data_IF_701097892439
#
_entry.id   IF_701097892439
#
_cell.length_a   1.000
_cell.length_b   1.000
_cell.length_c   1.000
_cell.angle_alpha   90.00
_cell.angle_beta   90.00
_cell.angle_gamma   90.00
#
_symmetry.space_group_name_H-M   'P 1'
#
loop_
_entity.id
_entity.type
_entity.pdbx_description
1 polymer ?
#
# COMPACT_ATOMS: atom_id res chain seq x y z
N UNK A 1 -20.66 15.33 31.33
CA UNK A 1 -20.80 13.83 30.77
C UNK A 1 -20.43 13.13 29.42
N UNK A 2 -19.44 13.62 28.40
CA UNK A 2 -19.51 13.01 27.20
C UNK A 2 -18.91 11.63 27.51
N UNK A 3 -19.69 10.71 26.95
CA UNK A 3 -19.56 9.22 26.47
C UNK A 3 -18.40 9.20 25.34
N UNK A 4 -17.30 9.33 25.44
CA UNK A 4 -16.58 8.63 24.52
C UNK A 4 -16.83 7.14 23.67
N UNK A 5 -17.27 6.99 22.41
CA UNK A 5 -17.89 6.30 21.50
C UNK A 5 -16.28 5.58 20.99
N UNK A 6 -16.15 3.80 21.44
CA UNK A 6 -14.84 3.59 21.29
C UNK A 6 -15.00 3.51 19.43
N UNK A 7 -14.30 3.83 18.85
CA UNK A 7 -14.30 3.36 17.34
C UNK A 7 -14.35 2.21 17.46
N UNK A 8 -15.38 1.55 16.09
CA UNK A 8 -15.79 0.48 16.09
C UNK A 8 -14.41 -1.05 15.65
N UNK A 9 -14.45 -1.73 16.03
CA UNK A 9 -13.60 -2.61 16.25
C UNK A 9 -13.77 -3.42 14.79
N UNK A 10 -12.17 -3.09 14.60
CA UNK A 10 -12.17 -3.54 12.76
C UNK A 10 -12.12 -5.37 12.79
N UNK A 11 -13.07 -6.13 12.17
CA UNK A 11 -13.20 -7.16 12.10
C UNK A 11 -12.34 -7.93 10.48
N UNK A 12 -11.28 -8.80 11.40
CA UNK A 12 -10.65 -9.53 10.20
C UNK A 12 -11.73 -10.73 9.56
N UNK A 13 -12.47 -10.14 8.14
CA UNK A 13 -13.26 -10.63 7.45
C UNK A 13 -12.59 -12.30 7.00
N UNK A 14 -13.02 -13.27 8.14
CA UNK A 14 -12.58 -14.51 7.66
C UNK A 14 -14.10 -15.14 6.32
N UNK A 15 -13.39 -15.46 5.33
CA UNK A 15 -14.85 -15.61 4.51
C UNK A 15 -15.68 -16.84 5.20
N UNK A 16 -17.08 -16.57 5.50
CA UNK A 16 -18.01 -17.17 5.86
C UNK A 16 -18.27 -18.59 4.91
N UNK A 17 -17.29 -18.67 4.16
CA UNK A 17 -17.66 -20.12 3.26
C UNK A 17 -16.13 -20.60 2.92
N UNK A 18 -15.68 -21.67 4.04
CA UNK A 18 -15.24 -22.73 3.94
C UNK A 18 -15.62 -24.02 2.89
N UNK A 19 -15.88 -23.65 1.61
CA UNK A 19 -16.00 -24.08 0.96
C UNK A 19 -15.12 -25.74 0.72
N UNK A 20 -15.89 -26.66 0.89
CA UNK A 20 -16.15 -28.43 0.85
C UNK A 20 -14.26 -28.58 1.09
N UNK A 21 -13.86 -28.88 1.83
CA UNK A 21 -12.03 -29.85 2.34
C UNK A 21 -12.10 -30.66 1.02
N UNK A 22 -11.99 -30.22 0.11
CA UNK A 22 -10.91 -31.39 -1.52
C UNK A 22 -10.70 -32.15 0.06
N UNK A 23 -10.66 -33.12 -0.24
CA UNK A 23 -9.45 -34.57 0.46
C UNK A 23 -7.90 -33.74 -0.07
N UNK A 24 -7.04 -33.63 1.13
CA UNK A 24 -5.47 -33.23 1.32
C UNK A 24 -5.18 -33.81 -0.49
N UNK A 25 -4.81 -32.90 -1.78
CA UNK A 25 -3.72 -33.73 -2.50
C UNK A 25 -2.37 -33.97 -1.52
N UNK A 26 -2.05 -34.85 -1.53
CA UNK A 26 -1.07 -35.35 -0.80
C UNK A 26 0.22 -34.50 -1.87
N UNK A 27 0.53 -33.56 -1.22
CA UNK A 27 2.19 -32.71 -1.92
C UNK A 27 2.77 -32.62 -1.02
N UNK A 28 3.91 -32.98 -1.63
CA UNK A 28 5.28 -33.08 -1.30
C UNK A 28 5.66 -31.84 -0.44
N UNK A 29 6.38 -31.84 0.59
CA UNK A 29 6.68 -30.96 1.43
C UNK A 29 7.56 -29.55 1.40
N UNK A 30 8.24 -29.89 0.08
CA UNK A 30 9.06 -28.74 -0.04
C UNK A 30 8.52 -27.80 -0.99
N UNK A 31 9.27 -26.57 -0.83
CA UNK A 31 8.70 -25.83 -1.31
C UNK A 31 8.59 -25.11 -2.90
N UNK A 32 9.18 -26.26 -3.42
CA UNK A 32 8.83 -27.08 -4.78
C UNK A 32 7.10 -26.85 -5.04
N UNK A 33 6.19 -27.30 -4.13
CA UNK A 33 4.84 -27.24 -3.94
C UNK A 33 4.13 -26.57 -3.96
N UNK A 34 4.65 -25.63 -2.75
CA UNK A 34 3.97 -24.47 -3.11
C UNK A 34 4.33 -23.39 -4.46
N UNK A 35 5.12 -23.90 -5.55
CA UNK A 35 5.82 -23.00 -6.34
C UNK A 35 4.95 -23.01 -7.61
N UNK A 36 4.36 -24.75 -7.63
CA UNK A 36 3.59 -25.29 -8.82
C UNK A 36 2.44 -25.07 -8.95
N UNK A 37 1.64 -24.52 -7.66
CA UNK A 37 0.61 -24.08 -7.71
C UNK A 37 0.23 -23.01 -9.17
N UNK A 38 -1.24 -23.44 -9.60
CA UNK A 38 -1.98 -23.26 -10.89
C UNK A 38 -2.12 -21.24 -10.58
N UNK A 39 -1.85 -20.86 -9.64
CA UNK A 39 -2.35 -18.84 -9.50
C UNK A 39 -1.32 -19.05 -10.08
N UNK A 40 0.25 -19.27 -9.83
CA UNK A 40 1.14 -18.30 -9.84
C UNK A 40 1.61 -18.35 -11.47
N UNK A 41 0.50 -18.93 -12.30
CA UNK A 41 1.00 -19.08 -13.90
C UNK A 41 0.33 -17.69 -13.81
N UNK A 42 -0.65 -17.28 -13.69
CA UNK A 42 -1.05 -16.18 -13.80
C UNK A 42 -0.68 -14.82 -13.59
N UNK A 43 0.19 -14.72 -12.54
CA UNK A 43 0.73 -13.38 -12.40
C UNK A 43 2.29 -13.75 -12.68
N UNK A 44 2.62 -14.50 -13.63
CA UNK A 44 3.49 -14.68 -14.32
C UNK A 44 4.88 -15.32 -13.75
N UNK A 45 4.54 -15.83 -12.53
CA UNK A 45 5.48 -16.19 -11.95
C UNK A 45 6.74 -17.22 -12.26
N UNK A 46 8.06 -16.51 -11.93
CA UNK A 46 9.58 -17.40 -12.27
C UNK A 46 10.27 -17.48 -11.27
N UNK A 47 10.78 -18.57 -10.95
CA UNK A 47 11.94 -19.02 -10.01
C UNK A 47 12.82 -18.35 -10.11
N UNK A 48 13.80 -17.68 -8.92
CA UNK A 48 15.29 -16.94 -8.97
C UNK A 48 15.71 -17.59 -8.35
N UNK A 49 17.14 -18.28 -9.42
CA UNK A 49 18.27 -18.51 -8.47
C UNK A 49 18.96 -18.06 -7.31
N UNK A 50 18.86 -18.17 -6.02
CA UNK A 50 19.29 -17.35 -5.31
C UNK A 50 19.05 -15.69 -5.09
N UNK A 51 18.25 -15.12 -4.27
CA UNK A 51 18.05 -13.78 -4.01
C UNK A 51 19.61 -13.32 -3.11
N UNK A 52 19.91 -12.27 -3.71
CA UNK A 52 21.48 -11.67 -2.66
C UNK A 52 21.03 -10.69 -1.39
N UNK A 53 19.53 -10.58 -2.01
CA UNK A 53 18.54 -9.24 -0.59
C UNK A 53 17.49 -10.36 -0.38
N UNK A 54 17.46 -10.49 0.92
CA UNK A 54 16.29 -10.66 1.74
C UNK A 54 15.42 -9.81 2.66
N UNK A 55 14.21 -9.37 1.38
CA UNK A 55 13.76 -8.56 1.91
C UNK A 55 12.66 -8.54 3.30
N UNK A 56 12.46 -7.80 4.62
CA UNK A 56 11.91 -8.02 5.61
C UNK A 56 10.71 -7.85 4.98
N UNK A 57 9.24 -8.97 5.22
CA UNK A 57 7.66 -8.76 5.29
C UNK A 57 7.12 -8.63 6.62
N UNK A 58 6.51 -8.22 6.32
CA UNK A 58 5.63 -7.68 8.12
C UNK A 58 4.10 -8.41 8.27
N UNK A 59 4.21 -9.52 8.63
CA UNK A 59 2.13 -10.11 8.48
C UNK A 59 1.61 -9.80 9.92
N UNK A 60 0.78 -8.75 9.78
CA UNK A 60 -0.23 -8.41 10.24
C UNK A 60 -1.63 -8.63 10.58
N UNK A 61 -1.54 -10.13 11.72
CA UNK A 61 -2.85 -10.56 11.48
C UNK A 61 -2.69 -11.69 12.73
N UNK A 62 -3.41 -12.75 12.57
CA UNK A 62 -3.88 -13.55 13.63
C UNK A 62 -2.55 -14.05 14.27
N UNK A 63 -1.40 -13.73 13.93
CA UNK A 63 -0.02 -15.02 14.09
C UNK A 63 -0.15 -15.59 13.21
N UNK A 64 1.05 -16.62 13.08
CA UNK A 64 1.85 -17.23 12.28
C UNK A 64 2.52 -18.66 12.85
N UNK A 65 1.69 -19.99 12.60
CA UNK A 65 1.92 -21.26 13.28
C UNK A 65 3.56 -21.39 13.08
N UNK A 66 4.29 -21.86 14.01
CA UNK A 66 5.70 -21.41 14.21
C UNK A 66 5.60 -23.49 13.43
N UNK A 67 6.79 -23.62 12.62
CA UNK A 67 7.11 -25.20 12.06
C UNK A 67 5.95 -25.26 10.58
N UNK A 68 4.77 -23.97 10.80
CA UNK A 68 4.04 -24.67 9.24
C UNK A 68 5.24 -25.21 8.43
N UNK A 69 4.36 -25.98 7.23
CA UNK A 69 4.73 -25.88 6.20
C UNK A 69 5.21 -25.16 5.01
N UNK A 70 6.38 -24.99 4.15
CA UNK A 70 6.37 -23.89 3.63
C UNK A 70 6.95 -22.70 4.03
N UNK A 71 7.33 -22.63 5.75
CA UNK A 71 8.06 -21.67 6.39
C UNK A 71 8.83 -21.50 7.03
N UNK A 72 9.45 -22.69 7.04
CA UNK A 72 10.55 -23.39 7.23
C UNK A 72 11.93 -22.30 7.62
N UNK A 73 13.01 -21.48 8.09
CA UNK A 73 13.85 -20.66 8.20
C UNK A 73 13.38 -19.76 7.44
N UNK A 74 12.27 -19.12 6.96
CA UNK A 74 11.57 -17.77 6.68
C UNK A 74 10.85 -16.93 8.00
N UNK A 75 10.52 -17.58 9.15
CA UNK A 75 10.43 -16.49 9.70
C UNK A 75 11.19 -15.74 10.89
N UNK A 76 11.24 -14.76 11.06
CA UNK A 76 12.00 -13.93 12.30
C UNK A 76 11.91 -13.86 13.25
N UNK A 77 11.40 -14.79 14.05
CA UNK A 77 11.22 -15.48 15.23
C UNK A 77 11.42 -14.47 16.58
N UNK A 78 12.98 -14.16 16.41
CA UNK A 78 13.64 -13.47 17.57
C UNK A 78 12.85 -11.99 17.59
N UNK A 79 12.04 -11.88 16.43
CA UNK A 79 11.24 -10.39 16.34
C UNK A 79 9.94 -10.79 16.49
N UNK A 80 8.96 -11.90 16.68
CA UNK A 80 7.99 -11.56 16.42
C UNK A 80 7.02 -11.19 17.76
N UNK A 81 6.03 -10.62 17.42
CA UNK A 81 5.30 -9.83 18.62
C UNK A 81 3.92 -10.02 18.65
N UNK A 82 3.19 -10.14 19.62
CA UNK A 82 1.46 -9.94 19.54
C UNK A 82 1.16 -8.48 20.43
N UNK A 83 0.08 -8.04 19.51
CA UNK A 83 -0.78 -6.77 20.53
C UNK A 83 -1.70 -7.25 20.62
N UNK A 84 -2.11 -8.33 20.83
CA UNK A 84 -3.25 -8.83 21.64
C UNK A 84 -2.67 -8.86 22.85
N UNK A 85 -4.13 -8.67 23.96
CA UNK A 85 -3.84 -9.35 25.40
C UNK A 85 -3.64 -10.97 25.61
N UNK A 86 -2.39 -12.00 25.88
CA UNK A 86 -2.28 -13.43 26.72
C UNK A 86 -1.71 -13.68 24.71
N UNK A 87 -1.76 -12.93 23.97
CA UNK A 87 -1.29 -13.66 22.38
C UNK A 87 0.25 -13.60 22.44
N UNK A 88 0.20 -14.92 21.07
CA UNK A 88 1.96 -15.30 20.82
C UNK A 88 1.80 -15.12 19.35
N UNK A 89 2.63 -14.70 18.85
CA UNK A 89 3.01 -14.16 17.30
C UNK A 89 2.99 -15.49 16.76
N UNK A 90 4.06 -16.01 17.31
CA UNK A 90 4.45 -17.78 17.17
C UNK A 90 3.14 -18.95 16.76
N UNK A 91 2.52 -17.97 17.49
CA UNK A 91 1.04 -19.42 17.55
C UNK A 91 -0.19 -18.61 16.68
N UNK A 92 -0.73 -19.48 15.63
CA UNK A 92 -1.62 -18.87 15.06
C UNK A 92 -3.52 -19.57 15.63
N UNK A 93 -3.77 -19.05 16.45
CA UNK A 93 -4.94 -19.59 16.89
C UNK A 93 -6.29 -19.86 15.95
N UNK A 94 -6.37 -18.88 14.68
CA UNK A 94 -7.02 -18.98 13.66
C UNK A 94 -6.51 -19.23 12.44
N UNK A 95 -5.39 -19.24 11.87
CA UNK A 95 -4.65 -19.87 10.89
C UNK A 95 -4.62 -18.70 9.51
N UNK A 96 -5.31 -17.79 9.70
CA UNK A 96 -5.68 -16.87 8.44
C UNK A 96 -4.14 -16.27 8.45
N UNK A 97 -3.47 -15.76 9.46
CA UNK A 97 -2.06 -15.74 9.28
C UNK A 97 -0.74 -16.31 8.99
N UNK A 98 -1.02 -17.74 9.16
CA UNK A 98 -0.22 -18.49 8.67
C UNK A 98 -0.18 -19.01 7.58
N UNK A 99 -1.62 -19.31 6.53
CA UNK A 99 -1.55 -19.31 5.45
C UNK A 99 -1.44 -17.75 4.17
N UNK A 100 -1.74 -16.44 4.70
CA UNK A 100 -0.89 -15.23 4.50
C UNK A 100 0.63 -15.21 4.10
N UNK A 101 1.08 -16.01 5.36
CA UNK A 101 2.83 -15.95 5.33
C UNK A 101 3.40 -17.40 4.52
N UNK A 102 2.25 -17.93 3.85
CA UNK A 102 2.88 -19.00 3.41
C UNK A 102 2.86 -18.85 1.57
N UNK A 103 1.63 -17.87 1.67
CA UNK A 103 1.59 -17.37 -0.01
C UNK A 103 2.55 -16.28 -0.04
N UNK A 104 2.94 -15.39 0.51
CA UNK A 104 4.43 -14.66 1.16
C UNK A 104 5.56 -15.30 0.37
N UNK A 105 5.79 -16.26 1.26
CA UNK A 105 6.73 -17.36 1.19
C UNK A 105 7.54 -17.97 -0.06
N UNK A 106 5.90 -18.27 -0.89
CA UNK A 106 6.12 -19.19 -2.15
C UNK A 106 5.90 -18.06 -3.28
N UNK A 107 5.66 -16.64 -2.97
CA UNK A 107 5.96 -15.68 -4.59
C UNK A 107 7.35 -15.04 -3.99
N UNK A 108 7.80 -15.33 -3.34
CA UNK A 108 8.55 -14.59 -2.75
C UNK A 108 10.16 -15.09 -3.02
N UNK A 109 10.13 -16.64 -2.97
CA UNK A 109 10.60 -17.44 -2.21
C UNK A 109 11.95 -18.13 -3.72
N UNK A 110 11.31 -18.04 -5.08
CA UNK A 110 11.44 -18.73 -6.31
C UNK A 110 11.77 -20.09 -6.04
N UNK A 111 12.76 -20.67 -6.88
CA UNK A 111 13.04 -22.35 -6.92
C UNK A 111 14.49 -22.14 -6.01
N UNK A 112 15.01 -21.37 -5.22
CA UNK A 112 16.27 -21.86 -4.49
C UNK A 112 15.80 -22.03 -2.85
N UNK A 113 16.44 -23.21 -2.34
CA UNK A 113 16.77 -23.57 -0.71
C UNK A 113 16.97 -22.50 0.11
N UNK A 114 17.57 -21.13 -0.29
CA UNK A 114 17.81 -20.25 0.52
C UNK A 114 16.29 -19.55 0.84
N UNK A 115 15.91 -18.80 1.96
CA UNK A 115 14.68 -17.83 2.12
C UNK A 115 14.53 -16.43 0.99
N UNK A 116 14.14 -16.60 0.25
CA UNK A 116 13.76 -15.17 -0.50
C UNK A 116 13.42 -14.12 0.03
N UNK A 117 12.73 -14.60 1.56
CA UNK A 117 12.00 -13.22 2.43
C UNK A 117 12.29 -13.89 3.64
N UNK A 118 12.02 -13.00 4.49
CA UNK A 118 12.36 -12.93 5.75
C UNK A 118 10.96 -12.16 6.06
N UNK A 119 10.04 -13.13 6.80
CA UNK A 119 8.35 -12.96 7.52
C UNK A 119 8.43 -12.40 8.85
N UNK A 120 8.17 -11.52 9.04
CA UNK A 120 8.16 -10.50 10.55
C UNK A 120 7.01 -11.03 10.78
N UNK A 121 6.40 -12.03 12.27
CA UNK A 121 5.14 -11.95 12.96
C UNK A 121 4.60 -11.46 13.80
N UNK A 122 3.42 -10.05 13.33
CA UNK A 122 2.96 -9.21 14.09
C UNK A 122 1.71 -9.80 14.21
N UNK A 123 0.86 -10.49 15.64
CA UNK A 123 0.06 -10.82 16.10
C UNK A 123 -0.91 -9.20 16.60
N UNK A 124 -2.42 -8.91 15.69
CA UNK A 124 -2.57 -7.91 16.07
C UNK A 124 -4.11 -8.17 16.02
N UNK A 125 -4.99 -9.27 15.76
CA UNK A 125 -6.42 -10.23 15.79
C UNK A 125 -5.95 -11.24 16.41
N UNK A 126 -6.81 -11.76 17.24
CA UNK A 126 -7.48 -12.70 18.35
C UNK A 126 -7.83 -13.96 17.81
N UNK A 127 -7.92 -15.12 18.07
CA UNK A 127 -8.56 -16.25 17.95
C UNK A 127 -10.21 -15.94 16.85
N UNK A 128 -10.83 -15.09 16.63
CA UNK A 128 -11.68 -14.61 16.01
C UNK A 128 -11.65 -13.52 14.77
N UNK A 129 -10.46 -13.64 14.84
CA UNK A 129 -10.27 -12.38 13.55
C UNK A 129 -10.52 -11.14 13.77
N UNK A 130 -10.78 -10.79 15.09
CA UNK A 130 -10.82 -9.15 15.44
C UNK A 130 -9.59 -8.34 15.78
N UNK A 131 -9.89 -7.70 15.67
CA UNK A 131 -8.66 -6.60 15.90
C UNK A 131 -8.89 -5.04 16.13
N UNK A 132 -8.15 -4.05 16.92
CA UNK A 132 -8.80 -2.66 16.59
C UNK A 132 -7.71 -1.80 16.62
N UNK A 133 -8.05 -0.56 15.82
CA UNK A 133 -7.68 0.96 15.09
C UNK A 133 -5.80 0.84 16.02
N UNK A 134 -5.99 0.54 17.14
CA UNK A 134 -4.79 0.91 17.93
C UNK A 134 -3.74 -0.42 18.08
N UNK A 135 -4.19 -1.38 18.18
CA UNK A 135 -3.55 -2.68 17.80
C UNK A 135 -2.67 -2.89 16.65
N UNK A 136 -3.66 -2.83 15.27
CA UNK A 136 -2.69 -2.30 13.91
C UNK A 136 -1.97 -1.28 13.75
N UNK A 137 -2.35 0.07 14.13
CA UNK A 137 -1.32 0.95 14.48
C UNK A 137 0.35 0.76 14.97
N UNK A 138 -0.11 0.24 16.15
CA UNK A 138 1.23 -0.43 17.01
C UNK A 138 1.88 -1.60 16.35
N UNK A 139 1.48 -1.91 15.50
CA UNK A 139 1.71 -3.11 14.85
C UNK A 139 2.41 -3.07 13.06
N UNK A 140 2.02 -2.00 12.72
CA UNK A 140 2.39 -1.06 11.66
C UNK A 140 4.03 -0.59 12.16
N UNK A 141 4.06 0.17 12.97
CA UNK A 141 4.99 0.96 13.60
C UNK A 141 6.21 0.24 14.50
N UNK A 142 5.87 -0.28 15.27
CA UNK A 142 6.54 -1.93 15.31
C UNK A 142 7.31 -2.70 14.09
N UNK A 143 6.66 -2.65 13.12
CA UNK A 143 7.05 -3.35 11.53
C UNK A 143 8.07 -2.75 11.04
N UNK A 144 8.15 -1.19 11.36
CA UNK A 144 8.90 -0.02 10.45
C UNK A 144 10.22 -0.11 11.31
N UNK A 145 9.77 -0.89 12.94
CA UNK A 145 11.14 -0.32 13.83
C UNK A 145 12.27 -1.46 13.73
N UNK A 146 11.75 -2.57 13.20
CA UNK A 146 12.00 -3.77 12.62
C UNK A 146 12.80 -3.97 11.48
N UNK A 147 12.92 -2.41 10.71
CA UNK A 147 13.45 -2.32 9.15
C UNK A 147 12.04 -3.34 8.43
N UNK A 148 11.31 -3.69 8.72
CA UNK A 148 10.24 -4.16 7.73
C UNK A 148 10.15 -3.08 6.17
N UNK A 149 10.01 -3.27 5.25
CA UNK A 149 10.05 -2.91 3.70
C UNK A 149 8.85 -3.12 3.40
N UNK A 150 8.00 -4.18 3.41
CA UNK A 150 6.60 -4.57 3.24
C UNK A 150 5.62 -4.79 4.03
N UNK A 151 5.11 -4.27 4.29
CA UNK A 151 3.82 -5.02 5.40
C UNK A 151 2.29 -5.04 4.45
N UNK A 152 2.05 -6.49 5.24
CA UNK A 152 0.57 -6.88 4.81
C UNK A 152 -0.44 -6.74 5.60
N UNK A 153 -1.69 -6.55 5.52
CA UNK A 153 -2.70 -6.13 6.20
C UNK A 153 -4.00 -6.89 5.33
N UNK A 154 -3.90 -8.13 5.66
CA UNK A 154 -4.86 -8.95 4.74
C UNK A 154 -6.23 -8.86 5.95
N UNK A 155 -6.86 -7.62 5.82
CA UNK A 155 -8.20 -7.18 6.88
C UNK A 155 -8.51 -6.63 6.33
N UNK A 156 -9.74 -6.21 7.07
CA UNK A 156 -10.69 -5.19 6.40
C UNK A 156 -12.03 -4.59 7.71
N UNK A 157 -12.19 -3.59 7.50
CA UNK A 157 -13.05 -2.73 8.38
C UNK A 157 -13.77 -1.94 7.46
N UNK A 158 -15.11 -1.49 8.43
CA UNK A 158 -15.81 -0.18 7.77
C UNK A 158 -15.33 1.22 8.21
N UNK A 159 -14.62 1.53 9.01
CA UNK A 159 -14.28 2.90 9.98
C UNK A 159 -12.70 3.41 9.43
N UNK A 160 -12.94 4.53 8.71
CA UNK A 160 -11.67 5.04 9.00
C UNK A 160 -11.07 5.77 10.33
N UNK A 161 -9.83 5.30 10.72
CA UNK A 161 -9.46 5.72 11.85
C UNK A 161 -8.34 6.66 11.78
N UNK A 162 -8.07 7.89 12.11
CA UNK A 162 -7.03 8.98 12.58
C UNK A 162 -5.39 8.22 12.81
N UNK A 163 -5.52 7.00 13.57
CA UNK A 163 -4.33 6.36 14.36
C UNK A 163 -3.88 5.46 13.04
N UNK A 164 -4.49 5.01 12.50
CA UNK A 164 -4.07 3.86 11.20
C UNK A 164 -3.61 4.80 10.38
N UNK A 165 -3.99 5.54 9.95
CA UNK A 165 -4.06 6.54 8.16
C UNK A 165 -2.50 7.04 9.27
N UNK A 166 -2.11 7.65 10.09
CA UNK A 166 -0.74 8.29 10.91
C UNK A 166 0.26 6.78 10.96
N UNK A 167 0.01 5.87 11.14
CA UNK A 167 0.62 4.72 11.09
C UNK A 167 1.19 4.46 9.91
N UNK A 168 0.25 4.28 8.48
CA UNK A 168 0.30 4.21 7.31
C UNK A 168 1.32 5.47 7.13
N UNK A 169 1.03 6.81 7.21
CA UNK A 169 2.11 7.60 6.88
C UNK A 169 3.54 7.41 7.44
N UNK A 170 3.37 7.14 8.51
CA UNK A 170 4.85 7.32 9.31
C UNK A 170 5.39 6.00 8.31
N UNK A 171 4.48 5.00 8.29
CA UNK A 171 5.34 3.55 7.54
C UNK A 171 5.96 4.22 6.09
N UNK A 172 5.12 4.75 5.33
CA UNK A 172 5.46 5.72 4.01
C UNK A 172 6.64 6.34 4.59
N UNK A 173 7.28 7.11 4.85
CA UNK A 173 8.02 7.72 5.31
C UNK A 173 9.54 7.40 5.87
N UNK A 174 9.34 6.11 6.55
CA UNK A 174 10.40 5.17 6.65
C UNK A 174 10.81 4.53 5.64
N UNK A 175 10.19 4.26 4.28
CA UNK A 175 10.24 3.45 3.67
C UNK A 175 9.91 2.39 3.30
N UNK A 176 8.73 1.57 4.16
CA UNK A 176 7.90 0.74 3.80
C UNK A 176 6.56 1.13 3.33
N UNK A 177 6.12 -0.06 2.77
CA UNK A 177 5.09 -0.17 1.52
C UNK A 177 3.98 -0.99 1.99
N UNK A 178 3.17 -0.54 2.45
CA UNK A 178 1.38 -1.02 2.85
C UNK A 178 0.75 -1.46 1.73
N UNK A 179 0.50 -3.02 1.82
CA UNK A 179 -0.20 -3.17 1.10
C UNK A 179 -1.30 -4.18 1.93
N UNK A 180 -2.38 -3.91 1.40
CA UNK A 180 -4.20 -4.32 1.44
C UNK A 180 -4.68 -5.26 0.91
N UNK A 181 -5.65 -5.75 1.59
CA UNK A 181 -6.83 -6.28 0.98
C UNK A 181 -8.18 -5.18 0.59
N UNK A 182 -8.36 -5.09 -0.37
CA UNK A 182 -9.19 -4.30 -0.60
C UNK A 182 -10.91 -4.56 -0.06
N UNK A 183 -11.21 -5.82 0.51
CA UNK A 183 -12.60 -6.03 1.59
C UNK A 183 -13.12 -7.06 0.70
N UNK A 184 -13.69 -7.92 1.40
CA UNK A 184 -14.69 -9.11 0.79
C UNK A 184 -16.28 -8.84 0.83
N UNK A 185 -16.81 -7.85 0.75
CA UNK A 185 -18.29 -7.12 1.11
C UNK A 185 -18.88 -7.36 -0.57
N UNK A 186 -18.27 -7.57 -1.67
CA UNK A 186 -18.39 -7.15 -3.02
C UNK A 186 -19.48 -5.67 -3.64
N UNK A 187 -19.34 -5.10 -2.82
CA UNK A 187 -19.50 -3.76 -3.06
C UNK A 187 -18.87 -2.82 -3.41
N UNK A 188 -19.01 -1.39 -3.50
CA UNK A 188 -18.16 -0.34 -3.57
C UNK A 188 -17.92 0.68 -2.46
N UNK A 189 -17.81 -0.13 -1.16
CA UNK A 189 -17.41 0.67 -0.05
C UNK A 189 -16.05 0.62 -0.07
N UNK A 190 -16.24 1.83 1.02
CA UNK A 190 -14.67 1.94 1.26
C UNK A 190 -14.12 0.87 2.51
N UNK A 191 -13.52 -0.01 1.93
CA UNK A 191 -12.86 -0.81 3.05
C UNK A 191 -11.44 -0.74 3.50
N UNK A 192 -11.46 -0.85 5.03
CA UNK A 192 -9.99 -0.05 5.60
C UNK A 192 -9.49 -1.35 5.85
N UNK A 193 -7.71 -1.52 5.94
CA UNK A 193 -7.13 -0.40 5.58
C UNK A 193 -6.81 -0.10 3.84
N UNK A 194 -7.61 -1.14 3.08
CA UNK A 194 -7.29 -0.77 1.97
C UNK A 194 -7.38 0.29 1.30
N UNK A 195 -8.93 1.55 1.71
CA UNK A 195 -9.06 2.57 1.50
C UNK A 195 -8.53 3.94 2.24
N UNK A 196 -7.23 3.32 2.84
CA UNK A 196 -6.49 4.33 3.21
C UNK A 196 -5.48 4.97 2.23
N UNK A 197 -4.75 6.72 2.21
CA UNK A 197 -3.61 7.06 1.73
C UNK A 197 -2.41 6.15 1.57
N UNK A 198 -1.52 6.14 0.72
CA UNK A 198 -0.59 5.44 0.52
C UNK A 198 -0.16 3.61 1.07
N UNK A 199 -1.82 2.95 0.87
CA UNK A 199 -1.90 1.63 0.86
C UNK A 199 -1.90 1.33 -0.73
N UNK A 200 -1.42 0.07 -0.72
CA UNK A 200 -1.60 -0.62 -2.65
C UNK A 200 -3.16 -1.53 -1.94
N UNK A 201 -3.80 -1.36 -2.42
CA UNK A 201 -5.30 -1.74 -2.38
C UNK A 201 -5.02 -2.76 -3.14
N UNK A 202 -6.13 -4.34 -3.20
CA UNK A 202 -5.56 -5.23 -3.57
C UNK A 202 -7.09 -5.95 -3.99
N UNK A 203 -7.50 -6.46 -5.28
CA UNK A 203 -8.76 -6.80 -5.59
C UNK A 203 -8.50 -8.41 -5.63
N UNK A 204 -9.16 -8.98 -5.73
CA UNK A 204 -9.33 -10.57 -5.55
C UNK A 204 -9.60 -11.47 -7.21
N UNK A 205 -9.25 -11.88 -7.75
CA UNK A 205 -9.20 -12.76 -9.28
C UNK A 205 -9.49 -14.45 -9.33
N UNK A 206 -10.73 -15.01 -9.80
CA UNK A 206 -10.31 -15.86 -10.25
C UNK A 206 -9.30 -16.80 -11.15
N UNK A 207 -9.60 -17.89 -10.64
CA UNK A 207 -8.16 -18.64 -12.07
C UNK A 207 -8.31 -17.92 -13.83
N UNK A 208 -9.37 -17.37 -14.43
CA UNK A 208 -9.43 -16.89 -15.48
C UNK A 208 -9.37 -15.58 -15.20
N UNK A 209 -9.04 -14.87 -14.17
CA UNK A 209 -8.07 -13.57 -14.11
C UNK A 209 -9.94 -12.39 -14.21
N UNK A 210 -11.23 -13.00 -13.78
CA UNK A 210 -12.23 -11.88 -13.58
C UNK A 210 -12.17 -11.91 -12.43
N UNK A 211 -13.08 -10.57 -11.97
CA UNK A 211 -13.13 -10.33 -10.77
C UNK A 211 -14.05 -11.15 -9.45
N UNK A 212 -13.73 -11.98 -8.01
CA UNK A 212 -14.35 -12.54 -7.39
C UNK A 212 -15.60 -11.29 -6.94
N UNK A 213 -16.84 -12.08 -6.75
CA UNK A 213 -18.16 -11.89 -6.68
C UNK A 213 -18.32 -10.94 -5.20
N UNK A 214 -17.26 -11.69 -4.38
CA UNK A 214 -16.96 -10.85 -2.77
C UNK A 214 -15.89 -10.08 -3.04
N UNK A 215 -15.30 -9.81 -4.17
CA UNK A 215 -14.15 -8.61 -4.16
C UNK A 215 -14.72 -7.02 -3.78
N UNK A 216 -14.33 -6.50 -2.86
CA UNK A 216 -15.02 -5.15 -2.75
C UNK A 216 -14.27 -4.26 -3.62
N UNK A 217 -14.78 -3.19 -4.19
CA UNK A 217 -14.37 -2.88 -6.19
C UNK A 217 -14.25 -1.39 -5.21
N UNK A 218 -13.67 -0.59 -6.00
CA UNK A 218 -13.69 1.26 -5.98
C UNK A 218 -12.69 1.33 -6.17
N UNK A 219 -12.50 2.97 -6.30
CA UNK A 219 -11.50 3.92 -6.83
C UNK A 219 -9.63 3.55 -6.27
N UNK A 220 -9.98 2.70 -4.95
CA UNK A 220 -9.03 2.77 -4.01
C UNK A 220 -8.31 1.42 -4.38
N UNK A 221 -9.01 0.27 -5.47
CA UNK A 221 -8.06 -1.03 -6.05
C UNK A 221 -7.35 -0.56 -6.69
N UNK A 222 -5.92 -0.52 -6.44
CA UNK A 222 -4.89 -0.48 -7.39
C UNK A 222 -4.36 -1.44 -8.42
N UNK A 223 -4.65 -2.72 -7.90
CA UNK A 223 -4.26 -3.94 -8.51
C UNK A 223 -5.34 -4.95 -8.18
N UNK A 224 -4.63 -6.23 -9.15
CA UNK A 224 -5.70 -7.34 -8.53
C UNK A 224 -4.58 -8.43 -8.51
N UNK A 225 -5.08 -9.75 -8.24
CA UNK A 225 -3.96 -10.83 -7.80
C UNK A 225 -4.94 -12.04 -7.89
N UNK A 226 -4.46 -13.34 -7.89
CA UNK A 226 -5.84 -14.19 -7.30
C UNK A 226 -6.02 -14.44 -6.15
N UNK A 227 -7.28 -14.77 -5.41
CA UNK A 227 -7.55 -14.74 -4.23
C UNK A 227 -9.06 -16.06 -4.27
N UNK A 228 -8.92 -16.66 -5.21
CA UNK A 228 -9.92 -17.72 -5.86
C UNK A 228 -9.41 -18.97 -5.35
N UNK A 229 -9.83 -20.17 -4.12
CA UNK A 229 -8.98 -21.59 -4.48
C UNK A 229 -7.45 -21.66 -3.78
N UNK A 230 -6.98 -20.67 -2.72
CA UNK A 230 -5.31 -20.27 -3.00
C UNK A 230 -5.27 -21.49 -1.70
N UNK A 231 -4.40 -22.53 -2.16
CA UNK A 231 -3.30 -23.37 -1.34
C UNK A 231 -2.01 -22.70 -1.10
N UNK A 232 -2.28 -22.85 0.32
CA UNK A 232 -1.03 -22.39 1.02
C UNK A 232 -0.57 -22.93 2.55
N UNK A 233 0.40 -22.51 2.95
CA UNK A 233 0.73 -23.27 4.64
C UNK A 233 -0.81 -23.28 6.00
N UNK A 234 -0.96 -24.58 6.45
CA UNK A 234 -2.06 -24.49 7.18
C UNK A 234 -1.07 -24.60 8.59
N UNK A 235 -2.14 -24.13 9.98
CA UNK A 235 -1.93 -23.91 11.11
C UNK A 235 -1.73 -25.28 11.66
N UNK A 236 -2.50 -26.29 11.04
CA UNK A 236 -2.28 -27.70 11.26
C UNK A 236 -1.18 -28.32 10.92
N UNK A 237 -0.30 -28.49 11.89
CA UNK A 237 1.18 -29.02 11.24
C UNK A 237 0.65 -30.71 10.31
N UNK A 238 -0.11 -31.34 10.99
CA UNK A 238 -0.39 -32.82 9.99
C UNK A 238 -1.25 -32.26 8.81
N UNK A 239 -2.01 -31.59 8.77
CA UNK A 239 -2.76 -30.99 7.53
C UNK A 239 -1.49 -30.20 6.22
N UNK A 240 -0.89 -29.58 6.72
CA UNK A 240 -0.16 -29.07 6.24
C UNK A 240 -0.06 -27.88 5.34
N UNK A 241 -1.01 -27.85 4.65
CA UNK A 241 -1.82 -27.54 3.82
C UNK A 241 -3.15 -26.94 3.78
N UNK A 242 -3.38 -26.24 3.49
CA UNK A 242 -5.22 -25.69 3.12
C UNK A 242 -5.12 -24.49 2.60
N UNK A 243 -7.06 -24.60 2.10
CA UNK A 243 -7.19 -23.74 1.01
C UNK A 243 -8.32 -22.44 1.49
N UNK A 244 -8.26 -21.36 0.80
CA UNK A 244 -8.85 -20.20 1.10
C UNK A 244 -9.04 -19.52 -0.38
N UNK A 245 -10.49 -18.35 0.05
CA UNK A 245 -10.50 -17.60 -0.93
C UNK A 245 -10.95 -16.08 -0.27
N UNK A 246 -10.35 -15.32 -1.25
CA UNK A 246 -10.78 -14.22 -0.41
C UNK A 246 -9.66 -13.10 -0.68
N UNK A 247 -9.57 -11.47 -0.75
CA UNK A 247 -8.49 -10.42 -1.30
C UNK A 247 -7.38 -10.42 -0.26
N UNK A 248 -7.67 -11.07 1.16
CA UNK A 248 -6.20 -11.62 1.98
C UNK A 248 -5.41 -12.27 1.02
N UNK A 249 -5.82 -13.34 0.47
CA UNK A 249 -4.94 -14.56 -0.42
C UNK A 249 -4.20 -13.37 -1.41
N UNK A 250 -5.03 -12.65 -2.07
CA UNK A 250 -4.68 -11.68 -3.36
C UNK A 250 -3.70 -10.71 -3.08
N UNK A 251 -3.71 -9.84 -1.64
CA UNK A 251 -2.91 -8.80 -1.22
C UNK A 251 -1.48 -9.41 -0.52
N UNK A 252 -1.65 -10.92 0.24
CA UNK A 252 -0.25 -11.55 0.01
C UNK A 252 0.51 -12.17 -0.80
N UNK A 253 0.04 -12.10 -2.22
CA UNK A 253 0.16 -12.28 -3.07
C UNK A 253 1.30 -11.01 -3.52
N UNK A 254 0.37 -10.32 -4.05
CA UNK A 254 1.02 -9.08 -3.98
C UNK A 254 2.20 -8.43 -3.08
N UNK A 255 1.94 -8.62 -1.77
CA UNK A 255 3.34 -8.75 -0.61
C UNK A 255 4.07 -9.49 -1.44
N UNK A 256 4.06 -11.16 -1.59
CA UNK A 256 5.32 -11.79 -2.35
C UNK A 256 6.11 -11.06 -3.44
N UNK A 257 5.37 -10.39 -4.92
CA UNK A 257 5.91 -9.90 -5.81
C UNK A 257 6.45 -8.81 -4.90
N UNK A 258 6.14 -7.46 -3.89
CA UNK A 258 7.18 -6.31 -3.58
C UNK A 258 8.33 -6.87 -3.27
N UNK A 259 8.03 -8.07 -2.19
CA UNK A 259 9.24 -8.72 -1.83
C UNK A 259 10.04 -8.53 -3.02
N UNK A 260 9.65 -9.69 -4.09
CA UNK A 260 10.68 -9.89 -5.44
C UNK A 260 11.10 -9.01 -5.93
N UNK A 261 10.31 -7.37 -6.30
CA UNK A 261 10.97 -6.39 -6.65
C UNK A 261 12.07 -5.83 -5.66
N UNK A 262 11.97 -5.73 -4.54
CA UNK A 262 13.20 -5.23 -3.77
C UNK A 262 14.26 -5.82 -3.23
N UNK A 263 14.24 -7.52 -3.75
CA UNK A 263 14.79 -8.32 -3.49
C UNK A 263 15.63 -8.05 -4.53
N UNK A 264 15.46 -7.87 -5.65
CA UNK A 264 15.82 -7.54 -7.18
C UNK A 264 16.34 -6.07 -6.90
N UNK A 265 16.06 -5.11 -6.45
CA UNK A 265 16.39 -3.86 -6.42
C UNK A 265 15.80 -3.16 -4.99
N UNK A 266 16.90 -3.19 -4.16
CA UNK A 266 16.14 -2.63 -2.80
C UNK A 266 16.50 -1.42 -2.58
N UNK A 267 16.61 -0.56 -3.36
CA UNK A 267 17.39 0.98 -2.97
C UNK A 267 15.77 1.90 -3.51
N UNK A 268 14.40 0.83 -4.15
CA UNK A 268 13.17 1.39 -4.48
C UNK A 268 12.58 1.92 -3.44
N UNK A 269 12.18 3.47 -3.34
CA UNK A 269 11.03 4.05 -2.84
C UNK A 269 9.85 2.87 -2.60
N UNK A 270 8.94 2.90 -1.23
CA UNK A 270 7.60 2.58 -1.73
C UNK A 270 6.50 3.01 -3.06
N UNK A 271 7.15 4.10 -3.31
CA UNK A 271 6.22 4.68 -4.55
C UNK A 271 6.58 3.92 -6.03
N UNK A 272 8.13 3.79 -6.06
CA UNK A 272 8.37 3.34 -7.13
C UNK A 272 8.37 1.31 -7.18
N UNK A 273 7.93 1.20 -5.82
CA UNK A 273 7.88 -0.12 -6.21
C UNK A 273 6.24 -0.40 -6.49
N UNK A 274 5.73 0.60 -5.87
CA UNK A 274 3.71 0.54 -6.43
C UNK A 274 3.88 0.78 -7.48
N UNK A 275 4.58 1.75 -8.49
CA UNK A 275 3.87 1.60 -10.00
C UNK A 275 4.48 0.91 -10.51
N UNK A 276 5.94 0.23 -10.28
CA UNK A 276 6.60 -1.09 -10.71
C UNK A 276 4.85 -2.40 -11.43
N UNK A 277 4.42 -2.47 -10.02
CA UNK A 277 3.49 -3.28 -9.56
C UNK A 277 2.26 -3.11 -10.44
N UNK A 278 2.31 -1.66 -10.51
CA UNK A 278 0.56 -1.10 -10.74
C UNK A 278 0.99 -1.10 -12.63
N UNK A 279 2.29 -0.95 -12.60
CA UNK A 279 2.68 -1.22 -14.73
C UNK A 279 2.83 -1.90 -14.86
N UNK A 280 2.84 -3.11 -14.03
CA UNK A 280 2.47 -4.55 -14.19
C UNK A 280 1.21 -5.11 -14.68
N UNK A 281 0.38 -5.04 -14.67
CA UNK A 281 -1.09 -5.45 -14.30
C UNK A 281 -1.56 -5.17 -15.98
N UNK A 282 -2.25 -6.19 -15.86
CA UNK A 282 -2.87 -6.73 -17.46
C UNK A 282 -3.82 -6.01 -18.11
N UNK A 283 -4.12 -4.92 -17.63
CA UNK A 283 -4.71 -3.53 -18.20
C UNK A 283 -4.66 -2.30 -18.01
N UNK A 284 -3.33 -1.43 -17.90
CA UNK A 284 -2.09 -0.80 -17.08
C UNK A 284 -3.01 1.02 -17.99
N UNK A 285 -4.09 0.84 -18.76
CA UNK A 285 -3.82 1.82 -19.43
C UNK A 285 -5.50 2.21 -20.18
N UNK A 286 -6.44 1.38 -19.43
CA UNK A 286 -7.69 1.20 -20.48
C UNK A 286 -8.65 2.35 -18.89
N UNK A 287 -9.94 2.18 -18.78
CA UNK A 287 -11.01 3.11 -18.81
C UNK A 287 -10.45 2.46 -17.14
N UNK A 288 -11.46 2.72 -15.85
CA UNK A 288 -11.28 2.39 -14.30
C UNK A 288 -12.09 1.28 -14.16
N UNK A 289 -10.76 -0.06 -13.93
CA UNK A 289 -11.82 -1.01 -13.60
C UNK A 289 -11.97 -0.80 -11.57
N UNK A 290 -12.88 -0.48 -11.83
CA UNK A 290 -13.05 -0.47 -10.12
C UNK A 290 -13.19 -2.03 -8.92
N UNK A 291 -12.83 -3.18 -10.35
CA UNK A 291 -12.46 -4.58 -9.69
C UNK A 291 -11.24 -4.71 -9.73
N UNK A 292 -10.42 -4.22 -10.55
CA UNK A 292 -9.12 -4.82 -10.69
C UNK A 292 -7.79 -3.91 -10.92
N UNK A 293 -8.77 -2.07 -10.50
CA UNK A 293 -7.41 -1.17 -10.94
C UNK A 293 -6.41 -1.51 -12.15
N UNK A 294 -5.61 -1.69 -12.00
CA UNK A 294 -4.38 -1.97 -13.36
C UNK A 294 -4.78 -3.38 -13.91
N UNK A 295 -5.44 -3.77 -13.19
CA UNK A 295 -5.49 -5.29 -14.13
C UNK A 295 -4.80 -7.07 -13.04
N UNK A 296 -4.52 -7.67 -13.38
CA UNK A 296 -3.98 -8.38 -12.65
C UNK A 296 -1.98 -8.50 -12.52
N UNK A 297 -1.63 -8.60 -11.64
CA UNK A 297 -0.64 -8.20 -11.53
C UNK A 297 0.70 -9.04 -12.63
N UNK A 298 1.87 -8.84 -13.18
CA UNK A 298 2.54 -9.68 -13.76
C UNK A 298 4.01 -9.28 -13.01
N UNK A 299 4.45 -10.53 -12.21
CA UNK A 299 6.06 -10.79 -11.79
C UNK A 299 6.87 -10.00 -12.65
N UNK A 300 6.65 -11.07 -14.02
CA UNK A 300 8.22 -10.90 -14.85
C UNK A 300 8.35 -9.39 -15.43
N UNK A 301 6.92 -8.71 -16.04
CA UNK A 301 6.94 -7.53 -16.63
C UNK A 301 7.19 -6.46 -15.12
N UNK A 302 6.77 -6.75 -14.05
CA UNK A 302 7.33 -5.60 -13.22
C UNK A 302 8.65 -5.54 -12.84
N UNK A 303 9.53 -6.93 -13.15
CA UNK A 303 10.76 -7.20 -12.89
C UNK A 303 11.85 -6.51 -13.93
N UNK A 304 10.88 -6.27 -15.22
CA UNK A 304 11.83 -6.27 -16.47
C UNK A 304 11.64 -4.64 -16.58
N UNK A 305 9.95 -3.77 -15.84
CA UNK A 305 9.85 -2.65 -16.48
C UNK A 305 11.25 -1.91 -15.38
N UNK A 306 11.69 -0.77 -16.66
CA UNK A 306 12.71 -0.27 -16.42
C UNK A 306 12.36 0.65 -14.85
N UNK A 307 13.10 1.14 -14.13
CA UNK A 307 12.75 1.50 -12.73
C UNK A 307 12.21 2.81 -12.77
N UNK A 308 10.73 3.46 -11.98
CA UNK A 308 10.75 4.76 -12.72
C UNK A 308 11.50 5.82 -11.74
N UNK A 309 11.04 6.99 -12.59
CA UNK A 309 11.77 7.96 -11.71
C UNK A 309 11.37 8.51 -9.85
N UNK A 310 12.15 8.90 -9.38
CA UNK A 310 11.84 8.85 -7.83
C UNK A 310 10.84 9.81 -7.89
N UNK A 311 9.75 10.02 -6.96
CA UNK A 311 8.69 10.46 -6.61
C UNK A 311 9.43 11.71 -5.53
N UNK A 312 8.75 12.82 -5.32
CA UNK A 312 9.26 13.54 -4.05
C UNK A 312 9.19 12.39 -2.66
N UNK A 313 9.62 13.52 -1.63
CA UNK A 313 9.43 13.14 -0.71
C UNK A 313 8.34 12.68 -0.13
N UNK A 314 7.84 11.59 0.38
CA UNK A 314 6.39 11.15 1.11
C UNK A 314 6.54 11.17 2.27
N UNK A 315 5.39 10.96 2.87
CA UNK A 315 3.87 11.05 2.20
C UNK A 315 4.05 12.80 2.84
N UNK A 316 3.86 13.49 1.37
CA UNK A 316 3.43 15.19 1.40
C UNK A 316 1.63 15.39 0.94
N UNK A 317 0.85 14.71 0.77
CA UNK A 317 -0.48 14.89 0.24
C UNK A 317 -1.31 15.92 1.70
N UNK A 318 -0.80 15.85 2.60
CA UNK A 318 -1.35 17.44 3.17
C UNK A 318 -0.64 18.22 3.84
N UNK A 319 -1.05 19.18 4.14
CA UNK A 319 0.22 20.60 4.69
C UNK A 319 1.07 20.12 6.09
N UNK A 320 0.42 19.51 6.82
CA UNK A 320 0.74 19.09 8.19
C UNK A 320 2.10 18.00 7.94
N UNK A 321 1.97 17.08 7.06
CA UNK A 321 2.51 16.12 6.45
C UNK A 321 3.99 16.66 5.51
N UNK A 322 3.52 18.10 4.36
CA UNK A 322 4.83 18.34 4.22
C UNK A 322 5.54 19.41 4.52
N UNK A 323 5.27 19.75 5.97
CA UNK A 323 6.10 20.26 6.75
C UNK A 323 6.90 19.68 7.68
N UNK A 324 6.99 18.26 7.29
CA UNK A 324 8.03 17.42 8.10
C UNK A 324 9.03 16.79 6.83
N UNK A 325 9.20 17.30 5.67
CA UNK A 325 9.42 17.02 5.09
C UNK A 325 10.33 18.64 4.43
N UNK A 326 11.83 17.96 4.05
CA UNK A 326 13.08 19.55 3.37
C UNK A 326 12.07 20.38 2.61
N UNK A 327 11.79 21.82 2.55
CA UNK A 327 11.63 22.34 2.36
C UNK A 327 11.92 22.97 0.70
N UNK A 328 11.04 22.72 -0.38
CA UNK A 328 11.00 22.62 -1.77
C UNK A 328 12.05 24.20 -2.20
N UNK A 329 11.68 25.24 -1.34
CA UNK A 329 12.63 26.27 -1.22
C UNK A 329 12.73 26.92 0.43
N UNK A 330 13.79 26.96 0.60
CA UNK A 330 14.10 27.08 2.39
C UNK A 330 14.61 28.66 2.38
N UNK A 331 14.84 29.31 3.43
CA UNK A 331 15.30 30.56 3.42
C UNK A 331 16.02 30.78 2.90
N UNK A 332 16.24 32.16 1.91
CA UNK A 332 17.13 32.43 1.28
C UNK A 332 17.38 31.98 -0.34
N UNK A 333 16.47 31.20 -0.70
CA UNK A 333 16.93 30.05 -1.98
C UNK A 333 15.14 31.01 -2.69
N UNK A 334 15.87 31.15 -4.11
CA UNK A 334 14.95 31.82 -4.83
C UNK A 334 14.63 30.82 -5.83
N UNK A 335 15.19 29.47 -5.84
CA UNK A 335 14.48 28.48 -7.15
C UNK A 335 14.43 27.17 -6.97
N UNK A 336 13.48 26.44 -7.08
CA UNK A 336 13.28 25.14 -6.38
C UNK A 336 12.36 24.25 -7.78
N UNK A 337 13.17 23.08 -7.76
CA UNK A 337 11.80 22.18 -8.57
C UNK A 337 11.61 20.98 -8.04
N UNK A 338 11.06 19.95 -8.34
CA UNK A 338 10.48 18.84 -8.20
C UNK A 338 9.45 18.26 -9.20
N UNK A 339 10.16 16.76 -9.19
CA UNK A 339 9.78 16.00 -9.95
C UNK A 339 8.65 15.10 -9.08
N UNK A 340 7.13 14.84 -9.54
CA UNK A 340 6.62 13.50 -8.82
C UNK A 340 5.43 13.38 -9.78
N UNK A 341 4.91 12.44 -8.90
CA UNK A 341 3.49 11.25 -9.72
C UNK A 341 2.76 11.19 -8.94
N UNK A 342 0.98 11.66 -9.13
CA UNK A 342 0.12 11.54 -8.59
C UNK A 342 -0.37 10.13 -9.25
N UNK A 343 -1.35 9.74 -8.53
CA UNK A 343 -1.42 8.48 -8.79
C UNK A 343 -3.58 8.39 -8.30
N UNK A 344 -4.33 8.15 -8.99
CA UNK A 344 -5.59 8.23 -8.56
C UNK A 344 -6.23 7.23 -7.42
N UNK A 345 -6.68 7.87 -6.15
CA UNK A 345 -6.86 7.57 -4.97
C UNK A 345 -5.88 7.09 -4.16
N UNK A 346 -4.97 6.92 -4.59
CA UNK A 346 -3.36 6.67 -2.93
C UNK A 346 -2.98 8.12 -3.20
N UNK A 347 -2.84 9.04 -4.01
CA UNK A 347 -1.96 9.98 -4.02
C UNK A 347 -2.43 10.77 -5.10
N UNK A 348 -3.35 11.65 -4.76
CA UNK A 348 -3.89 12.15 -5.60
C UNK A 348 -3.39 13.96 -5.71
N UNK A 349 -2.53 14.52 -4.90
CA UNK A 349 -1.77 15.27 -4.59
C UNK A 349 -0.32 15.16 -4.09
N UNK A 350 0.38 16.26 -4.45
CA UNK A 350 1.59 16.41 -3.45
C UNK A 350 2.00 18.11 -2.86
N UNK A 351 1.98 17.87 -2.11
CA UNK A 351 2.63 19.31 -1.71
C UNK A 351 3.86 19.53 -0.55
N UNK A 352 4.06 20.81 -1.12
CA UNK A 352 5.97 21.06 -1.12
C UNK A 352 5.65 22.36 -0.13
N UNK A 353 6.76 22.77 0.57
CA UNK A 353 7.05 23.90 1.54
C UNK A 353 7.80 24.84 0.55
N UNK A 354 7.26 25.99 0.47
CA UNK A 354 8.07 27.10 0.27
C UNK A 354 7.95 28.42 1.44
N UNK A 355 9.21 28.91 2.11
CA UNK A 355 9.42 29.58 2.76
C UNK A 355 9.36 31.21 2.46
N UNK A 356 8.63 31.79 2.49
CA UNK A 356 8.36 33.06 1.76
C UNK A 356 8.34 34.29 3.00
N UNK A 357 8.95 35.65 2.84
CA UNK A 357 8.53 36.79 3.81
C UNK A 357 7.64 37.52 2.76
N UNK A 358 7.31 38.21 3.82
CA UNK A 358 6.32 39.62 3.26
C UNK A 358 6.71 40.24 2.33
N UNK A 359 5.53 40.12 1.07
CA UNK A 359 6.02 40.73 0.02
C UNK A 359 6.51 40.32 -1.08
N UNK A 360 7.17 38.93 -0.62
CA UNK A 360 7.60 37.87 -2.01
C UNK A 360 6.86 37.29 -2.92
N UNK A 361 7.07 37.38 -3.96
CA UNK A 361 6.09 36.53 -4.91
C UNK A 361 6.54 35.57 -5.53
N UNK A 362 6.00 34.55 -5.11
CA UNK A 362 5.83 33.01 -5.96
C UNK A 362 5.33 32.93 -7.10
N UNK A 363 6.23 32.10 -7.93
CA UNK A 363 5.36 31.91 -9.23
C UNK A 363 5.75 30.66 -9.16
N UNK A 364 4.80 29.79 -9.57
CA UNK A 364 4.83 28.22 -9.76
C UNK A 364 4.19 27.76 -11.54
N UNK A 365 5.18 27.06 -11.58
CA UNK A 365 4.49 26.49 -12.62
C UNK A 365 4.64 24.91 -13.26
N UNK A 366 3.62 23.71 -12.87
CA UNK A 366 3.82 22.58 -13.53
C UNK A 366 3.06 22.11 -14.86
N UNK A 367 4.30 21.20 -14.85
CA UNK A 367 4.09 20.49 -16.67
C UNK A 367 4.23 19.03 -16.26
N UNK A 368 2.78 18.29 -16.72
CA UNK A 368 2.07 17.15 -16.66
C UNK A 368 2.41 16.37 -18.26
N UNK A 369 2.73 15.09 -17.86
CA UNK A 369 2.95 14.32 -18.84
C UNK A 369 1.24 13.81 -19.51
N UNK A 370 1.36 13.74 -20.73
CA UNK A 370 0.11 12.88 -21.03
C UNK A 370 -0.94 14.22 -21.55
N UNK A 371 -2.25 13.76 -21.26
CA UNK A 371 -3.59 14.34 -21.05
C UNK A 371 -4.05 14.36 -19.45
N UNK A 372 -3.45 14.11 -18.39
CA UNK A 372 -4.16 14.39 -17.21
C UNK A 372 -4.23 15.83 -17.23
N UNK A 373 -4.85 16.34 -16.38
CA UNK A 373 -5.30 17.63 -15.84
C UNK A 373 -4.84 18.19 -14.27
N UNK A 374 -3.99 18.86 -13.70
CA UNK A 374 -3.70 19.25 -12.39
C UNK A 374 -3.97 21.08 -12.15
N UNK A 375 -4.70 21.23 -10.95
CA UNK A 375 -4.34 22.59 -10.29
C UNK A 375 -3.29 22.59 -9.42
N UNK A 376 -3.11 23.82 -9.16
CA UNK A 376 -2.63 24.33 -8.49
C UNK A 376 -2.58 25.22 -7.38
N UNK A 377 -2.24 25.15 -6.01
CA UNK A 377 -2.76 25.71 -4.83
C UNK A 377 -1.79 25.99 -3.63
N UNK A 378 -1.73 27.48 -3.19
CA UNK A 378 -1.66 28.36 -2.45
C UNK A 378 -2.07 27.99 -0.89
N UNK A 379 -1.26 27.05 -0.08
CA UNK A 379 -2.11 27.39 1.17
C UNK A 379 -1.35 28.27 2.12
N UNK A 380 -1.69 28.97 3.59
CA UNK A 380 -1.45 29.82 4.22
C UNK A 380 -0.58 28.98 5.01
N UNK A 381 0.33 29.91 6.13
CA UNK A 381 1.00 29.03 6.68
C UNK A 381 0.37 28.74 7.86
N UNK A 382 0.15 27.28 8.49
CA UNK A 382 -0.44 26.75 9.45
C UNK A 382 -1.48 26.27 8.82
N UNK A 383 -1.75 26.05 8.53
CA UNK A 383 -3.16 25.13 7.51
C UNK A 383 -2.95 23.40 7.89
N UNK A 384 -4.39 23.50 8.24
CA UNK A 384 -4.94 22.18 8.89
C UNK A 384 -4.55 20.52 7.56
N UNK A 385 -4.39 19.68 8.12
CA UNK A 385 -4.81 18.81 7.12
C UNK A 385 -6.26 19.04 6.40
N UNK A 386 -6.06 18.56 5.51
CA UNK A 386 -7.43 18.83 3.99
C UNK A 386 -8.06 17.23 4.16
N UNK A 387 -9.55 17.30 4.86
CA UNK A 387 -10.10 16.29 5.01
C UNK A 387 -10.66 15.52 3.82
N UNK A 388 -11.14 16.31 2.94
CA UNK A 388 -11.36 15.51 1.58
C UNK A 388 -11.59 16.19 0.57
N UNK A 389 -11.38 16.12 -0.61
CA UNK A 389 -11.57 16.44 -1.95
C UNK A 389 -12.02 17.61 -2.53
N UNK A 390 -13.46 17.60 -1.84
CA UNK A 390 -14.41 18.43 -2.25
C UNK A 390 -14.94 19.96 -1.58
N UNK A 391 -13.95 19.92 0.06
CA UNK A 391 -14.47 20.86 0.88
C UNK A 391 -12.68 21.14 1.37
N UNK A 392 -12.55 22.83 0.58
CA UNK A 392 -11.42 23.44 0.47
C UNK A 392 -11.85 24.53 2.21
N UNK A 393 -11.39 24.65 2.90
CA UNK A 393 -10.68 25.65 3.71
C UNK A 393 -10.74 26.54 3.75
N UNK A 394 -11.48 27.43 2.95
CA UNK A 394 -11.69 28.62 2.48
C UNK A 394 -10.66 29.82 3.23
N UNK A 395 -10.72 29.82 4.56
CA UNK A 395 -9.59 31.05 5.25
C UNK A 395 -8.39 30.08 5.03
N UNK A 396 -7.47 29.17 4.68
CA UNK A 396 -6.43 28.98 4.61
C UNK A 396 -5.67 28.82 3.37
N UNK A 397 -7.01 28.51 2.30
CA UNK A 397 -6.43 29.30 1.10
C UNK A 397 -6.13 30.35 0.71
N UNK A 398 -4.93 30.61 0.03
CA UNK A 398 -4.29 31.66 -0.02
C UNK A 398 -4.83 32.19 -1.76
N UNK A 399 -4.25 30.76 -2.83
CA UNK A 399 -4.63 31.54 -4.21
C UNK A 399 -4.60 29.36 -4.95
N UNK A 400 -5.80 29.93 -5.80
CA UNK A 400 -5.63 28.32 -6.59
C UNK A 400 -5.36 28.54 -8.03
N UNK A 401 -5.13 28.05 -8.94
CA UNK A 401 -5.13 28.37 -10.44
C UNK A 401 -5.36 26.33 -10.44
N UNK A 402 -6.55 26.96 -11.66
CA UNK A 402 -7.72 25.78 -11.87
C UNK A 402 -8.13 26.17 -13.74
N UNK A 403 -7.01 25.57 -14.37
CA UNK A 403 -7.27 25.65 -15.94
C UNK A 403 -6.85 24.00 -16.40
N UNK A 404 -8.10 24.20 -17.55
CA UNK A 404 -7.63 22.71 -18.37
C UNK A 404 -6.74 22.53 -19.08
N UNK A 405 -5.46 21.78 -18.38
CA UNK A 405 -4.69 21.49 -19.78
C UNK A 405 -3.36 20.69 -18.79
N UNK A 406 -2.18 20.20 -19.79
CA UNK A 406 -1.03 20.23 -19.15
C UNK A 406 -0.39 20.87 -18.50
N UNK A 407 -0.31 22.10 -18.63
CA UNK A 407 0.36 23.17 -17.95
C UNK A 407 -0.38 24.02 -17.27
N UNK A 408 -0.02 23.90 -15.95
CA UNK A 408 -0.43 24.83 -15.15
C UNK A 408 0.21 25.92 -14.44
N UNK A 409 -0.13 27.29 -13.85
CA UNK A 409 0.82 28.30 -13.64
C UNK A 409 -0.01 29.36 -12.81
N UNK A 410 0.92 29.67 -11.80
CA UNK A 410 -0.06 30.55 -10.93
C UNK A 410 1.34 31.66 -10.34
N UNK A 411 0.96 33.08 -9.88
CA UNK A 411 1.47 34.00 -9.10
C UNK A 411 0.99 33.95 -8.02
N UNK A 412 1.68 34.22 -7.05
CA UNK A 412 1.03 34.61 -5.60
C UNK A 412 1.80 35.58 -4.49
N UNK A 413 1.57 36.82 -4.15
CA UNK A 413 2.24 37.53 -3.35
C UNK A 413 1.95 36.93 -1.89
N UNK A 414 2.85 36.88 -1.09
CA UNK A 414 2.69 36.88 0.37
C UNK A 414 2.57 38.24 1.06
N UNK A 415 1.60 37.52 1.90
CA UNK A 415 0.85 38.73 2.78
C UNK A 415 1.86 38.93 4.11
N UNK A 416 2.47 37.57 4.74
CA UNK A 416 2.61 37.87 5.96
C UNK A 416 3.90 36.67 5.65
N UNK A 417 5.07 36.42 6.41
CA UNK A 417 6.43 35.55 6.39
C UNK A 417 5.89 34.33 6.93
N UNK A 418 6.02 33.15 6.27
CA UNK A 418 5.95 31.64 7.38
C UNK A 418 6.19 30.80 6.13
N UNK A 419 5.58 29.55 6.40
CA UNK A 419 5.88 28.54 5.28
C UNK A 419 4.59 27.98 4.65
N UNK A 420 4.77 28.58 3.42
CA UNK A 420 3.62 28.20 2.80
C UNK A 420 3.48 26.64 2.04
N UNK A 421 2.52 26.05 1.54
CA UNK A 421 2.26 25.29 1.43
C UNK A 421 1.78 25.24 -0.34
N UNK A 422 2.59 24.85 -1.37
CA UNK A 422 2.27 24.69 -2.78
C UNK A 422 2.07 23.27 -3.00
N UNK A 423 0.16 23.15 -3.36
CA UNK A 423 -0.05 22.12 -4.16
C UNK A 423 -0.19 21.74 -5.78
N UNK A 424 -0.15 20.38 -5.75
CA UNK A 424 -0.10 19.82 -6.87
C UNK A 424 -1.03 18.64 -7.09
N UNK A 425 -2.21 19.30 -8.13
CA UNK A 425 -3.53 18.17 -7.39
C UNK A 425 -3.97 17.75 -8.97
N UNK A 426 -4.27 16.53 -8.79
CA UNK A 426 -4.55 15.57 -9.76
C UNK A 426 -6.42 16.23 -9.71
N UNK A 427 -6.80 17.32 -11.20
CA UNK A 427 -8.12 17.50 -11.17
C UNK A 427 -8.66 16.58 -11.88
N UNK A 428 -10.19 16.00 -11.74
CA UNK A 428 -11.56 15.43 -12.56
C UNK A 428 -11.01 14.10 -12.30
N UNK A 429 -10.19 13.39 -11.72
CA UNK A 429 -9.90 11.87 -12.39
C UNK A 429 -11.35 10.95 -11.86
N UNK A 430 -11.34 10.72 -13.08
CA UNK A 430 -12.37 9.34 -13.57
C UNK A 430 -11.63 8.17 -14.14
N UNK A 431 -10.82 7.93 -13.98
CA UNK A 431 -9.67 6.93 -14.54
C UNK A 431 -8.30 7.00 -14.15
N UNK A 432 -8.32 5.63 -14.06
CA UNK A 432 -6.88 5.20 -12.93
C UNK A 432 -5.74 5.57 -14.08
N UNK A 433 -5.30 7.01 -13.55
CA UNK A 433 -4.15 7.85 -14.33
C UNK A 433 -2.87 7.59 -13.06
N UNK A 434 -1.78 8.26 -13.78
CA UNK A 434 -0.60 7.67 -12.56
C UNK A 434 0.31 8.93 -13.51
N UNK A 435 0.24 10.30 -13.93
CA UNK A 435 0.75 11.38 -14.20
C UNK A 435 2.03 11.49 -13.74
N UNK A 436 3.15 11.62 -14.31
CA UNK A 436 4.26 12.61 -13.49
C UNK A 436 4.30 13.85 -14.43
N UNK A 437 4.67 14.68 -13.04
CA UNK A 437 4.92 16.06 -13.35
C UNK A 437 5.82 16.70 -13.23
N UNK A 438 6.38 17.79 -13.81
CA UNK A 438 7.91 18.70 -13.33
C UNK A 438 7.37 19.91 -12.55
N UNK A 439 7.15 20.50 -11.60
CA UNK A 439 7.32 21.84 -10.73
C UNK A 439 7.83 22.02 -10.76
N UNK A 440 8.44 23.98 -11.25
CA UNK A 440 9.42 24.60 -11.45
C UNK A 440 8.87 25.64 -10.44
N UNK A 441 9.48 26.56 -9.57
CA UNK A 441 9.46 27.38 -8.12
C UNK A 441 10.19 28.61 -8.64
N UNK A 442 9.99 30.23 -8.86
CA UNK A 442 10.65 31.01 -8.37
C UNK A 442 10.08 31.94 -7.62
N UNK A 443 11.25 32.24 -6.38
CA UNK A 443 10.59 33.28 -5.35
C UNK A 443 11.13 34.83 -5.68
N UNK A 444 10.92 35.89 -6.01
CA UNK A 444 11.45 37.13 -5.91
C UNK A 444 10.86 37.82 -5.42
#
# INVERSE_FOLDING_TARGET
MFIHATPPVAQLAVPAHVSSVRAPMQVDPDTATLTAQPYLRLIRWVGVNSPINVPKVAVLDTGIQQGAAGLQGRIDSGWATSFVSGGNALVDPEGHGTHVAGIIAAVASGTSTRPGVSILPVQIADAQGSTSAQAVASGIRYAVSRGAKVINLSLQGAGYSKVEQSAIDDATRAGALVIAASGNTGTDAKEYPGAYRHVLAVGAVDPSGKPLPGSTRGLQVAVAAPGQDIVSSSRDLNARFETRSGTSMAAAMVSGVAARILAARPTLSPAQVTDLIMSSGSNPASAVDRARGTGVVNLVKALRTRTPLPDGPEPDDDPPNARLLPALIAKGQTQGERYGRLRTWADLRDDAVVRLEAGQVLRAEATVTGKADVDLYVWRPGAPAIKSDTTFPRKWLAMGAVNRGSVESLTYRASQPGDYVLEVRLAGAQRIIRPSYHLQVTVS
#
